data_IF_590950693940
#
_entry.id   IF_590950693940
#
_cell.length_a   1.000
_cell.length_b   1.000
_cell.length_c   1.000
_cell.angle_alpha   90.00
_cell.angle_beta   90.00
_cell.angle_gamma   90.00
#
_symmetry.space_group_name_H-M   'P 1'
#
loop_
_entity.id
_entity.type
_entity.pdbx_description
1 polymer ?
#
# COMPACT_ATOMS: atom_id res chain seq x y z
N UNK A 1 8.06 -19.53 -8.61
CA UNK A 1 7.42 -18.72 -9.56
C UNK A 1 7.26 -17.40 -9.21
N UNK A 2 8.06 -16.47 -10.05
CA UNK A 2 8.14 -14.84 -9.74
C UNK A 2 6.97 -14.23 -10.61
N UNK A 3 5.92 -14.28 -10.18
CA UNK A 3 4.70 -12.86 -10.93
C UNK A 3 5.51 -11.92 -11.44
N UNK A 4 5.83 -11.59 -12.91
CA UNK A 4 6.46 -10.29 -13.38
C UNK A 4 5.18 -9.34 -13.94
N UNK A 5 5.31 -8.40 -13.56
CA UNK A 5 4.01 -7.62 -13.88
C UNK A 5 4.38 -7.06 -15.31
N UNK A 6 3.52 -7.33 -16.29
CA UNK A 6 3.20 -6.93 -17.84
C UNK A 6 3.03 -5.81 -18.50
N UNK A 7 2.56 -4.54 -17.21
CA UNK A 7 1.79 -3.21 -17.35
C UNK A 7 2.41 -2.40 -16.20
N UNK A 8 2.01 -1.39 -17.10
CA UNK A 8 2.28 0.06 -15.72
C UNK A 8 3.79 0.97 -16.01
N UNK A 9 4.09 1.14 -14.81
CA UNK A 9 5.54 2.04 -14.51
C UNK A 9 6.42 0.66 -14.25
N UNK A 10 5.86 -0.19 -14.04
CA UNK A 10 6.85 -1.83 -13.37
C UNK A 10 6.51 -2.37 -13.92
N UNK A 11 6.47 -2.14 -15.57
CA UNK A 11 6.87 -3.68 -16.38
C UNK A 11 7.84 -4.64 -16.87
N UNK A 12 7.71 -5.70 -16.36
CA UNK A 12 9.21 -6.72 -16.30
C UNK A 12 9.25 -6.89 -15.40
N UNK A 13 9.26 -5.80 -14.04
CA UNK A 13 9.12 -6.08 -12.94
C UNK A 13 8.62 -7.68 -11.90
N UNK A 14 8.93 -7.73 -10.97
CA UNK A 14 8.45 -8.76 -10.22
C UNK A 14 7.83 -8.13 -9.05
N UNK A 15 6.25 -8.37 -8.96
CA UNK A 15 5.48 -7.59 -8.06
C UNK A 15 5.77 -7.78 -6.63
N UNK A 16 6.83 -8.80 -6.22
CA UNK A 16 7.70 -8.57 -5.06
C UNK A 16 8.69 -7.52 -5.21
N UNK A 17 9.37 -7.46 -6.25
CA UNK A 17 10.06 -6.10 -6.23
C UNK A 17 9.81 -4.78 -6.17
N UNK A 18 8.30 -4.58 -6.38
CA UNK A 18 7.95 -3.51 -6.75
C UNK A 18 6.57 -3.38 -5.21
N UNK A 19 6.83 -4.45 -4.83
CA UNK A 19 5.97 -4.09 -3.31
C UNK A 19 7.21 -3.58 -2.29
N UNK A 20 8.49 -4.10 -2.77
CA UNK A 20 9.86 -3.65 -2.02
C UNK A 20 9.86 -2.13 -2.14
N UNK A 21 9.96 -1.79 -3.77
CA UNK A 21 10.27 -0.28 -4.03
C UNK A 21 9.02 0.15 -3.40
N UNK A 22 7.85 0.32 -3.77
CA UNK A 22 6.33 0.78 -3.83
C UNK A 22 5.68 0.22 -3.22
N UNK A 23 5.06 -0.17 -1.92
CA UNK A 23 3.98 -1.10 -1.61
C UNK A 23 2.67 -0.58 -2.07
N UNK A 24 2.81 1.28 -2.46
CA UNK A 24 1.69 2.06 -2.71
C UNK A 24 0.98 1.17 -4.30
N UNK A 25 2.08 1.50 -5.05
CA UNK A 25 2.08 0.56 -6.13
C UNK A 25 1.29 -0.46 -5.82
N UNK A 26 1.73 -1.28 -5.23
CA UNK A 26 1.13 -3.01 -5.06
C UNK A 26 -0.47 -2.56 -4.70
N UNK A 27 -0.38 -1.72 -3.65
CA UNK A 27 -2.01 -1.43 -3.42
C UNK A 27 -2.97 -1.21 -4.44
N UNK A 28 -2.37 -0.39 -5.22
CA UNK A 28 -3.42 -0.03 -6.65
C UNK A 28 -3.29 -0.50 -7.45
N UNK A 29 -2.66 -1.54 -7.70
CA UNK A 29 -2.29 -2.71 -8.19
C UNK A 29 -3.71 -3.92 -8.23
N UNK A 30 -3.52 -4.12 -6.49
CA UNK A 30 -4.66 -4.81 -6.01
C UNK A 30 -6.04 -4.61 -5.99
N UNK A 31 -6.15 -2.84 -6.53
CA UNK A 31 -7.68 -2.57 -6.48
C UNK A 31 -8.03 -2.05 -7.74
N UNK A 32 -6.72 -2.47 -8.92
CA UNK A 32 -7.64 -2.63 -10.46
C UNK A 32 -8.56 -3.44 -10.58
N UNK A 33 -9.57 -3.25 -11.56
CA UNK A 33 -10.66 -4.05 -12.03
C UNK A 33 -9.82 -4.88 -12.99
N UNK A 34 -9.23 -4.55 -13.33
CA UNK A 34 -8.00 -5.89 -14.53
C UNK A 34 -7.13 -7.15 -13.44
N UNK A 35 -7.50 -6.78 -12.65
CA UNK A 35 -6.97 -7.86 -11.27
C UNK A 35 -8.15 -8.58 -10.50
N UNK A 36 -9.19 -7.78 -10.35
CA UNK A 36 -10.47 -7.76 -9.93
C UNK A 36 -11.28 -8.96 -10.69
N UNK A 37 -11.12 -8.72 -12.76
CA UNK A 37 -11.23 -9.64 -13.36
C UNK A 37 -11.15 -11.00 -13.80
N UNK A 38 -9.48 -11.27 -13.29
CA UNK A 38 -9.08 -12.21 -13.18
C UNK A 38 -8.38 -12.44 -11.29
N UNK A 39 -9.46 -13.03 -10.48
CA UNK A 39 -8.69 -12.76 -8.91
C UNK A 39 -7.77 -14.35 -8.82
N UNK A 40 -7.65 -15.22 -9.52
CA UNK A 40 -6.61 -16.56 -9.85
C UNK A 40 -5.30 -16.09 -10.11
N UNK A 41 -5.36 -14.86 -11.20
CA UNK A 41 -3.60 -14.34 -11.18
C UNK A 41 -2.88 -14.30 -10.13
N UNK A 42 -1.59 -14.89 -10.59
CA UNK A 42 -0.75 -15.08 -9.20
C UNK A 42 -0.19 -13.77 -8.76
N UNK A 43 -0.48 -12.77 -9.53
CA UNK A 43 -0.32 -11.31 -8.99
C UNK A 43 -1.21 -10.92 -7.94
N UNK A 44 -2.65 -11.17 -8.46
CA UNK A 44 -3.49 -11.42 -7.50
C UNK A 44 -3.56 -11.81 -5.72
N UNK A 45 -3.00 -13.19 -6.05
CA UNK A 45 -3.45 -14.09 -5.11
C UNK A 45 -2.06 -13.82 -4.13
N UNK A 46 -0.71 -13.14 -4.62
CA UNK A 46 0.25 -13.14 -3.82
C UNK A 46 -0.18 -11.60 -3.21
N UNK A 47 -0.49 -10.86 -3.63
CA UNK A 47 -1.01 -9.11 -3.13
C UNK A 47 -1.60 -9.51 -2.24
N UNK A 48 -3.05 -10.48 -1.98
CA UNK A 48 -3.91 -11.14 -1.52
C UNK A 48 -2.98 -11.42 -0.54
N UNK A 49 -1.70 -12.43 -0.29
CA UNK A 49 -1.35 -13.36 0.75
C UNK A 49 -0.50 -12.44 1.05
N UNK A 50 0.08 -10.79 0.82
CA UNK A 50 0.36 -9.83 1.34
C UNK A 50 -0.13 -9.28 2.05
N UNK A 51 -1.05 -8.95 1.62
CA UNK A 51 -2.12 -7.78 2.20
C UNK A 51 -3.06 -8.14 2.99
N UNK A 52 -3.11 -9.37 3.00
CA UNK A 52 -4.10 -10.72 3.89
C UNK A 52 -3.78 -10.54 5.36
N UNK A 53 -2.22 -10.73 5.76
CA UNK A 53 -1.91 -10.39 7.12
C UNK A 53 -2.57 -9.53 7.90
N UNK A 54 -3.84 -9.12 7.93
CA UNK A 54 -4.94 -8.28 9.04
C UNK A 54 -4.52 -7.07 9.35
N UNK A 55 -4.12 -6.04 8.52
CA UNK A 55 -3.37 -4.60 9.06
C UNK A 55 -3.72 -4.01 7.78
N UNK A 56 -4.20 -4.15 6.68
CA UNK A 56 -5.02 -3.08 5.88
C UNK A 56 -6.41 -2.75 5.52
N UNK A 57 -6.89 -2.28 6.45
CA UNK A 57 -8.21 -1.56 6.69
C UNK A 57 -8.74 -0.65 5.74
N UNK A 58 -7.71 -1.05 4.00
CA UNK A 58 -8.43 -0.26 2.76
C UNK A 58 -7.68 1.40 2.64
N UNK A 59 -7.72 1.97 4.21
CA UNK A 59 -6.88 3.15 4.60
C UNK A 59 -5.94 3.21 4.36
N UNK A 60 -5.52 4.67 4.09
CA UNK A 60 -4.05 5.39 3.70
C UNK A 60 -2.71 4.49 4.43
N UNK A 61 -1.68 3.63 4.28
CA UNK A 61 -0.95 3.02 5.01
C UNK A 61 0.59 3.80 5.27
N UNK A 62 0.66 4.44 5.90
CA UNK A 62 1.37 5.30 6.96
C UNK A 62 3.15 4.36 5.85
N UNK A 63 3.87 4.91 4.64
CA UNK A 63 5.16 4.54 4.50
C UNK A 63 6.60 5.27 4.76
N UNK A 64 6.40 6.24 6.29
CA UNK A 64 6.96 7.21 6.56
C UNK A 64 6.76 7.52 8.30
N UNK A 65 8.01 7.92 8.71
CA UNK A 65 7.06 8.26 10.14
C UNK A 65 7.14 7.10 11.15
N UNK A 66 6.76 7.55 12.84
CA UNK A 66 7.12 6.50 13.52
C UNK A 66 5.87 5.21 13.72
N UNK A 67 4.85 5.41 12.47
CA UNK A 67 3.93 4.34 12.68
C UNK A 67 4.08 4.00 10.82
N UNK A 68 5.48 3.63 10.41
CA UNK A 68 5.64 2.75 9.35
C UNK A 68 4.81 1.87 8.97
N UNK A 69 4.52 1.25 8.23
CA UNK A 69 3.42 0.33 7.67
C UNK A 69 2.49 0.20 8.60
N UNK A 70 1.98 0.97 9.29
CA UNK A 70 0.49 0.71 9.82
C UNK A 70 -0.51 1.15 9.26
N UNK A 71 -1.91 1.35 9.18
CA UNK A 71 -2.99 1.91 8.18
C UNK A 71 -2.39 3.43 9.27
N UNK A 72 -3.50 4.70 8.10
CA UNK A 72 -4.10 5.52 9.42
C UNK A 72 -5.27 5.01 10.00
N UNK A 73 -5.94 4.38 9.68
CA UNK A 73 -6.75 4.10 10.50
C UNK A 73 -6.06 3.25 12.00
N UNK A 74 -5.53 2.27 11.72
CA UNK A 74 -4.49 1.59 13.27
C UNK A 74 -4.07 2.58 13.55
N UNK A 75 -3.35 3.93 13.18
CA UNK A 75 -2.51 4.95 13.87
C UNK A 75 -3.68 5.95 14.57
N UNK A 76 -4.77 6.19 14.11
CA UNK A 76 -6.33 6.78 14.23
C UNK A 76 -6.88 5.87 15.65
N UNK A 77 -6.39 4.66 15.94
CA UNK A 77 -7.14 4.08 17.13
C UNK A 77 -5.93 3.48 18.09
N UNK A 78 -4.59 4.29 17.94
CA UNK A 78 -3.15 4.13 18.40
C UNK A 78 -3.04 5.05 19.34
N UNK A 79 -2.98 6.45 18.28
CA UNK A 79 -2.52 7.44 18.44
C UNK A 79 -3.15 8.88 17.45
N UNK A 80 -4.25 9.23 17.85
CA UNK A 80 -4.69 10.18 17.08
C UNK A 80 -4.16 11.25 17.28
N UNK A 81 -3.48 11.79 18.14
CA UNK A 81 -2.49 12.91 18.49
C UNK A 81 -1.62 13.09 16.92
N UNK A 82 -0.81 11.87 16.80
CA UNK A 82 0.24 12.00 15.61
C UNK A 82 -0.72 11.92 14.40
N UNK A 83 -1.92 11.73 14.43
CA UNK A 83 -2.52 12.30 12.76
C UNK A 83 -2.39 13.64 13.13
N UNK A 84 -3.42 13.72 13.60
CA UNK A 84 -3.57 15.72 13.82
C UNK A 84 -2.84 16.38 13.85
N UNK A 85 -1.06 15.93 14.55
CA UNK A 85 0.51 16.49 14.34
C UNK A 85 1.24 16.29 12.80
N UNK A 86 0.33 15.20 12.27
CA UNK A 86 0.66 14.64 10.53
C UNK A 86 -0.02 15.66 9.68
N UNK A 87 -0.99 16.03 10.45
CA UNK A 87 -1.73 16.97 9.39
C UNK A 87 -1.45 18.60 9.10
N UNK A 88 -1.23 18.87 10.59
CA UNK A 88 -0.22 20.19 10.39
C UNK A 88 1.31 20.17 10.14
N UNK A 89 1.90 18.96 10.08
CA UNK A 89 3.12 18.91 9.70
C UNK A 89 3.47 19.62 8.34
N UNK A 90 4.00 20.19 7.66
CA UNK A 90 4.53 20.46 6.35
C UNK A 90 5.65 19.31 5.75
N UNK A 91 6.22 18.58 6.66
CA UNK A 91 6.62 16.99 6.57
C UNK A 91 5.52 16.20 5.95
N UNK A 92 4.38 15.91 6.21
CA UNK A 92 3.74 14.75 5.85
C UNK A 92 2.72 15.33 4.42
N UNK A 93 2.86 17.07 4.74
CA UNK A 93 1.83 17.91 3.83
C UNK A 93 2.45 17.65 2.32
N UNK A 94 4.01 17.31 2.63
CA UNK A 94 4.98 17.12 1.23
C UNK A 94 4.52 15.68 0.68
N UNK A 95 5.34 14.62 1.90
CA UNK A 95 4.89 12.95 1.63
C UNK A 95 3.79 12.53 1.13
N UNK A 96 2.50 13.01 1.59
CA UNK A 96 0.86 12.77 1.65
C UNK A 96 -0.22 13.47 1.49
N UNK A 97 0.04 14.68 0.38
CA UNK A 97 -0.94 15.34 0.04
C UNK A 97 -2.70 15.05 -0.07
N UNK A 98 -2.58 13.48 0.28
CA UNK A 98 -3.99 13.67 0.14
C UNK A 98 -4.34 12.75 1.49
N UNK A 99 -4.29 13.38 2.78
CA UNK A 99 -4.03 12.67 3.92
C UNK A 99 -4.63 14.07 4.46
#
# INVERSE_FOLDING_TARGET
MSSIISFGKYKNSTIQDVFDKDPSYSRWLRNKKMLSEDPESPISKLLASKFANGSDDGTYLLNFGKYKGKSVKQVFNIDEQYLQWLRSSKFATEKAPKL
#
